data_IF_608119626855
#
_entry.id   IF_608119626855
#
_cell.length_a   1.000
_cell.length_b   1.000
_cell.length_c   1.000
_cell.angle_alpha   90.00
_cell.angle_beta   90.00
_cell.angle_gamma   90.00
#
_symmetry.space_group_name_H-M   'P 1'
#
loop_
_entity.id
_entity.type
_entity.pdbx_description
1 polymer ?
#
# COMPACT_ATOMS: atom_id res chain seq x y z
N UNK A 1 14.07 21.93 18.11
CA UNK A 1 15.45 21.01 17.32
C UNK A 1 15.65 21.87 16.28
N UNK A 2 17.20 22.14 15.91
CA UNK A 2 17.53 22.85 15.12
C UNK A 2 16.96 21.88 13.92
N UNK A 3 16.94 22.86 12.83
CA UNK A 3 16.09 22.36 11.44
C UNK A 3 16.91 21.18 10.86
N UNK A 4 18.23 21.44 10.67
CA UNK A 4 18.58 20.20 10.25
C UNK A 4 19.04 18.87 10.94
N UNK A 5 18.77 18.96 12.66
CA UNK A 5 18.59 18.11 13.31
C UNK A 5 17.14 17.30 12.94
N UNK A 6 16.27 17.88 12.67
CA UNK A 6 14.59 17.97 12.42
C UNK A 6 14.64 16.50 11.32
N UNK A 7 15.80 17.13 9.96
CA UNK A 7 15.87 16.65 8.70
C UNK A 7 16.39 15.08 8.93
N UNK A 8 17.39 14.87 9.27
CA UNK A 8 18.38 13.71 9.54
C UNK A 8 17.41 13.08 10.82
N UNK A 9 16.86 13.56 11.59
CA UNK A 9 15.75 12.80 12.04
C UNK A 9 14.36 11.87 11.10
N UNK A 10 13.76 12.82 10.50
CA UNK A 10 12.90 12.64 9.62
C UNK A 10 13.60 11.63 8.46
N UNK A 11 14.52 11.72 7.84
CA UNK A 11 15.19 10.94 7.24
C UNK A 11 15.71 9.43 7.81
N UNK A 12 16.15 9.29 8.61
CA UNK A 12 16.52 8.45 9.92
C UNK A 12 14.85 7.51 9.88
N UNK A 13 13.91 8.15 10.39
CA UNK A 13 12.64 7.16 10.71
C UNK A 13 12.08 6.92 9.40
N UNK A 14 12.26 8.09 8.24
CA UNK A 14 11.87 7.74 6.68
C UNK A 14 12.37 6.53 6.15
N UNK A 15 13.57 6.07 6.57
CA UNK A 15 14.31 4.68 6.12
C UNK A 15 13.24 3.66 6.80
N UNK A 16 12.71 3.50 7.44
CA UNK A 16 11.88 2.41 8.13
C UNK A 16 10.61 2.30 6.96
N UNK A 17 10.40 3.26 6.71
CA UNK A 17 9.09 3.37 5.11
C UNK A 17 9.70 2.96 3.83
N UNK A 18 10.95 3.77 3.97
CA UNK A 18 11.78 2.91 2.50
C UNK A 18 11.73 1.65 2.41
N UNK A 19 12.34 0.94 3.58
CA UNK A 19 12.03 -0.69 3.84
C UNK A 19 10.83 -1.16 3.47
N UNK A 20 10.24 -0.83 3.83
CA UNK A 20 8.85 -1.61 3.86
C UNK A 20 8.17 -0.73 2.34
N UNK A 21 8.69 0.06 2.09
CA UNK A 21 8.80 0.46 0.08
C UNK A 21 9.59 -0.83 -0.24
N UNK A 22 10.87 -0.77 -0.05
CA UNK A 22 11.73 -2.17 -1.02
C UNK A 22 11.20 -3.01 -0.78
N UNK A 23 10.62 -3.99 0.60
CA UNK A 23 9.54 -4.98 0.69
C UNK A 23 8.45 -5.09 -0.57
N UNK A 24 7.78 -4.43 -0.64
CA UNK A 24 6.61 -4.33 -1.38
C UNK A 24 7.08 -4.73 -2.99
N UNK A 25 8.18 -3.97 -3.48
CA UNK A 25 8.71 -4.46 -5.04
C UNK A 25 8.83 -5.88 -5.07
N UNK A 26 9.47 -6.64 -3.79
CA UNK A 26 9.80 -7.89 -3.83
C UNK A 26 8.68 -8.96 -4.05
N UNK A 27 7.76 -8.50 -3.07
CA UNK A 27 6.29 -9.04 -2.94
C UNK A 27 5.42 -9.11 -4.22
N UNK A 28 5.22 -7.65 -4.62
CA UNK A 28 4.32 -7.20 -5.38
C UNK A 28 4.96 -7.53 -7.06
N UNK A 29 6.12 -7.71 -7.34
CA UNK A 29 7.10 -6.98 -8.36
C UNK A 29 7.43 -8.67 -8.38
N UNK A 30 8.33 -9.08 -7.91
CA UNK A 30 9.37 -10.03 -8.13
C UNK A 30 8.68 -11.59 -7.99
N UNK A 31 8.17 -11.41 -6.43
CA UNK A 31 7.69 -12.69 -6.61
C UNK A 31 5.87 -12.71 -7.53
N UNK A 32 5.14 -11.77 -7.47
CA UNK A 32 4.04 -11.77 -8.40
C UNK A 32 4.34 -12.36 -9.64
N UNK A 33 5.11 -11.44 -10.68
CA UNK A 33 5.87 -11.72 -11.51
C UNK A 33 6.11 -13.59 -11.22
N UNK A 34 7.30 -13.96 -10.72
CA UNK A 34 7.72 -15.32 -10.72
C UNK A 34 6.69 -16.40 -10.91
N UNK A 35 5.83 -16.00 -10.01
CA UNK A 35 4.72 -17.02 -10.18
C UNK A 35 3.71 -17.30 -11.39
N UNK A 36 3.35 -15.82 -11.88
CA UNK A 36 2.24 -15.77 -12.90
C UNK A 36 3.20 -15.87 -14.00
N UNK A 37 4.26 -15.44 -14.66
CA UNK A 37 4.66 -15.79 -15.97
C UNK A 37 5.59 -17.16 -16.05
N UNK A 38 6.23 -17.19 -15.00
CA UNK A 38 7.63 -18.20 -14.71
C UNK A 38 7.12 -19.93 -14.70
N UNK A 39 6.15 -19.66 -13.30
CA UNK A 39 5.47 -21.15 -13.03
C UNK A 39 4.14 -21.01 -13.28
N UNK A 40 3.54 -20.58 -13.94
CA UNK A 40 2.12 -20.37 -14.51
C UNK A 40 1.49 -20.63 -13.57
N UNK A 41 1.79 -20.18 -12.51
CA UNK A 41 0.48 -19.97 -11.37
C UNK A 41 -0.67 -19.35 -11.62
N UNK A 42 -1.97 -19.91 -11.73
CA UNK A 42 -3.22 -18.94 -11.87
C UNK A 42 -2.98 -17.17 -10.91
N UNK A 43 -3.72 -16.66 -11.82
CA UNK A 43 -3.47 -15.01 -11.57
C UNK A 43 -3.79 -14.80 -10.28
N UNK A 44 -4.76 -15.45 -10.01
CA UNK A 44 -6.58 -15.25 -9.35
C UNK A 44 -5.99 -16.13 -7.27
N UNK A 45 -5.13 -16.93 -7.60
CA UNK A 45 -4.28 -17.29 -7.02
C UNK A 45 -3.12 -16.97 -6.34
N UNK A 46 -2.27 -16.14 -7.06
CA UNK A 46 -1.30 -15.60 -6.35
C UNK A 46 -1.70 -14.15 -6.22
N UNK A 47 -2.16 -13.61 -6.94
CA UNK A 47 -3.10 -12.40 -6.07
C UNK A 47 -3.62 -12.60 -4.85
N UNK A 48 -4.25 -13.75 -4.79
CA UNK A 48 -5.54 -13.82 -3.12
C UNK A 48 -3.88 -14.15 -2.35
N UNK A 49 -3.17 -14.61 -2.74
CA UNK A 49 -1.56 -14.44 -2.07
C UNK A 49 -1.11 -13.49 -1.21
N UNK A 50 -0.72 -12.70 -2.40
CA UNK A 50 0.01 -11.56 -2.32
C UNK A 50 -1.27 -10.30 -1.27
N UNK A 51 -2.59 -10.36 -1.99
CA UNK A 51 -3.19 -9.57 -1.66
C UNK A 51 -3.84 -9.15 0.04
N UNK A 52 -4.12 -10.62 0.44
CA UNK A 52 -4.74 -11.52 1.19
C UNK A 52 -3.77 -10.37 2.93
N UNK A 53 -2.29 -9.86 3.06
CA UNK A 53 -1.65 -9.14 3.86
C UNK A 53 -2.30 -8.13 4.16
N UNK A 54 -3.46 -7.27 3.28
CA UNK A 54 -4.15 -5.85 3.80
C UNK A 54 -5.81 -6.43 4.56
N UNK A 55 -5.98 -7.89 4.36
CA UNK A 55 -6.82 -8.06 4.61
C UNK A 55 -7.45 -8.12 6.06
N UNK A 56 -5.78 -8.19 6.75
CA UNK A 56 -5.85 -8.29 7.92
C UNK A 56 -5.53 -6.71 8.91
N UNK A 57 -6.08 -5.98 8.06
CA UNK A 57 -5.75 -4.41 8.48
C UNK A 57 -6.83 -4.28 10.07
N UNK A 58 -7.85 -4.84 10.15
CA UNK A 58 -7.85 -4.52 11.42
C UNK A 58 -7.23 -4.74 13.08
N UNK A 59 -6.51 -5.60 12.42
CA UNK A 59 -4.93 -5.57 13.48
C UNK A 59 -4.45 -4.64 14.13
N UNK A 60 -4.30 -3.84 13.12
CA UNK A 60 -3.68 -2.55 13.61
C UNK A 60 -4.26 -1.34 14.93
N UNK A 61 -5.61 -1.74 15.23
CA UNK A 61 -5.97 -1.21 16.18
C UNK A 61 -5.32 -1.34 17.44
N UNK A 62 -5.72 -3.65 17.58
CA UNK A 62 -5.25 -4.29 18.40
C UNK A 62 -3.76 -3.58 18.98
N UNK A 63 -3.18 -4.07 17.88
CA UNK A 63 -1.51 -3.99 18.22
C UNK A 63 -0.84 -2.38 18.32
N UNK A 64 -1.62 -0.94 18.08
CA UNK A 64 -1.84 0.27 18.37
C UNK A 64 -2.17 0.30 20.20
N UNK A 65 -3.39 -0.57 20.87
CA UNK A 65 -3.79 -0.46 21.72
C UNK A 65 -2.70 -1.44 22.82
N UNK A 66 -2.00 -2.78 22.08
CA UNK A 66 -1.02 -3.72 22.91
C UNK A 66 -0.18 -2.41 23.08
N UNK A 67 0.87 -2.07 22.08
CA UNK A 67 1.52 -1.18 22.23
C UNK A 67 1.80 0.09 23.30
N UNK A 68 0.80 0.54 23.26
CA UNK A 68 0.42 1.53 24.30
C UNK A 68 0.65 1.20 25.34
N UNK A 69 0.22 0.05 26.57
CA UNK A 69 0.57 -0.85 27.49
C UNK A 69 1.50 -1.48 27.86
N UNK A 70 2.56 -1.61 26.85
CA UNK A 70 3.75 -2.15 26.67
C UNK A 70 4.62 -1.31 27.60
N UNK A 71 5.19 -2.13 28.82
CA UNK A 71 6.64 -1.16 29.28
C UNK A 71 7.94 -2.33 29.43
N UNK A 72 8.16 -2.45 28.00
CA UNK A 72 9.37 -3.87 28.19
C UNK A 72 10.77 -2.51 28.31
N UNK A 73 11.63 -2.94 29.46
CA UNK A 73 12.96 -2.20 29.22
C UNK A 73 12.80 -0.71 29.49
N UNK A 74 11.14 -0.10 30.18
CA UNK A 74 11.24 1.39 30.04
C UNK A 74 10.71 1.90 28.81
N UNK A 75 10.54 0.91 27.45
CA UNK A 75 10.04 1.22 26.12
C UNK A 75 8.53 0.64 25.63
N UNK A 76 7.93 1.68 25.03
CA UNK A 76 6.48 1.31 24.87
C UNK A 76 6.40 0.95 23.42
N UNK A 77 6.99 1.41 22.40
CA UNK A 77 6.99 1.32 21.05
C UNK A 77 8.05 0.04 20.61
N UNK A 78 9.47 0.53 20.68
CA UNK A 78 10.30 0.07 20.09
C UNK A 78 10.40 -1.31 19.68
N UNK A 79 10.10 -2.19 20.95
CA UNK A 79 9.91 -3.99 21.47
C UNK A 79 8.73 -4.69 19.79
N UNK A 80 7.41 -3.59 19.84
CA UNK A 80 6.65 -4.41 19.13
C UNK A 80 7.15 -3.93 17.62
N UNK A 81 8.20 -2.42 17.44
CA UNK A 81 8.17 -2.52 16.21
C UNK A 81 9.40 -3.57 15.63
N UNK A 82 10.60 -3.59 16.70
CA UNK A 82 11.93 -4.85 16.53
C UNK A 82 10.70 -5.81 16.22
N UNK A 83 10.39 -6.42 17.33
CA UNK A 83 9.74 -7.48 17.10
C UNK A 83 8.79 -8.15 15.92
N UNK A 84 7.77 -6.80 15.43
CA UNK A 84 6.96 -6.83 14.33
C UNK A 84 8.36 -7.23 13.18
N UNK A 85 9.17 -6.45 13.13
CA UNK A 85 10.28 -6.04 11.62
C UNK A 85 11.29 -7.51 11.68
N UNK A 86 11.33 -7.87 13.00
CA UNK A 86 11.70 -9.49 12.76
C UNK A 86 10.85 -10.34 12.28
N UNK A 87 9.49 -10.57 12.70
CA UNK A 87 8.65 -10.97 12.02
C UNK A 87 8.29 -11.22 10.79
N UNK A 88 7.97 -10.19 10.17
CA UNK A 88 7.88 -9.50 8.36
C UNK A 88 9.17 -10.30 7.81
N UNK A 89 10.36 -9.86 8.10
CA UNK A 89 11.21 -10.04 7.64
C UNK A 89 11.59 -11.96 7.28
N UNK A 90 11.66 -12.56 8.87
CA UNK A 90 11.11 -13.80 8.94
C UNK A 90 10.12 -14.23 7.87
N UNK A 91 9.25 -13.47 7.94
CA UNK A 91 8.10 -13.95 7.21
C UNK A 91 8.38 -13.97 5.99
N UNK A 92 8.84 -12.75 5.42
CA UNK A 92 9.47 -12.37 4.03
C UNK A 92 10.45 -13.32 2.81
N UNK A 93 11.23 -14.08 4.15
CA UNK A 93 12.14 -15.40 3.71
C UNK A 93 11.41 -16.27 3.62
N UNK A 94 9.86 -17.07 4.72
CA UNK A 94 9.23 -18.16 4.34
C UNK A 94 8.71 -17.70 2.98
N UNK A 95 7.81 -17.10 2.96
CA UNK A 95 7.46 -16.24 1.55
C UNK A 95 7.65 -16.86 0.40
N UNK A 96 9.26 -16.59 0.25
CA UNK A 96 10.11 -17.09 -0.62
C UNK A 96 10.15 -18.04 -1.06
N UNK A 97 10.19 -18.80 0.10
CA UNK A 97 10.69 -20.22 -0.02
C UNK A 97 9.51 -20.89 -0.35
N UNK A 98 8.04 -20.66 0.00
CA UNK A 98 7.08 -20.96 -0.12
C UNK A 98 6.76 -20.31 -2.00
N UNK A 99 7.06 -19.67 -1.97
CA UNK A 99 6.82 -19.30 -3.69
C UNK A 99 8.38 -20.28 -4.84
N UNK A 100 9.16 -20.80 -4.22
CA UNK A 100 10.23 -21.98 -5.31
C UNK A 100 9.47 -23.04 -5.03
N UNK A 101 9.17 -23.56 -3.55
CA UNK A 101 8.27 -24.55 -3.34
C UNK A 101 6.75 -24.63 -3.90
N UNK A 102 6.24 -23.73 -4.45
CA UNK A 102 5.11 -23.33 -5.51
C UNK A 102 5.27 -24.34 -6.68
N UNK A 103 6.77 -23.73 -6.79
CA UNK A 103 7.31 -23.70 -8.50
C UNK A 103 7.27 -25.25 -9.15
N UNK A 104 8.52 -25.92 -7.81
CA UNK A 104 8.22 -27.17 -7.93
C UNK A 104 6.71 -28.08 -8.48
N UNK A 105 5.69 -27.77 -7.43
CA UNK A 105 4.31 -27.91 -7.75
C UNK A 105 4.17 -28.09 -8.71
N UNK A 106 4.22 -26.60 -9.60
CA UNK A 106 3.51 -26.63 -11.08
C UNK A 106 4.52 -26.95 -11.94
N UNK A 107 5.95 -27.52 -12.05
CA UNK A 107 6.57 -28.39 -12.59
C UNK A 107 6.00 -29.73 -12.86
N UNK A 108 5.59 -30.54 -11.69
CA UNK A 108 4.89 -31.72 -11.36
C UNK A 108 3.63 -31.68 -12.24
N UNK A 109 3.05 -30.60 -12.69
CA UNK A 109 1.67 -30.36 -13.14
C UNK A 109 0.45 -31.16 -12.52
N UNK A 110 0.93 -31.07 -11.31
CA UNK A 110 -0.23 -31.47 -9.95
C UNK A 110 -0.75 -30.45 -9.67
N UNK A 111 -2.14 -30.11 -10.22
CA UNK A 111 -2.91 -28.61 -9.85
C UNK A 111 -3.34 -28.83 -8.27
N UNK A 112 -3.90 -30.20 -8.05
CA UNK A 112 -3.93 -30.02 -6.56
C UNK A 112 -2.99 -29.32 -5.37
N UNK A 113 -1.63 -29.81 -5.48
CA UNK A 113 -0.35 -29.35 -5.05
C UNK A 113 -0.08 -27.65 -5.54
N UNK A 114 -0.73 -27.53 -6.46
CA UNK A 114 -0.64 -25.52 -6.80
C UNK A 114 -1.53 -25.43 -5.76
N UNK A 115 -2.50 -25.48 -5.97
CA UNK A 115 -3.86 -24.79 -5.59
C UNK A 115 -3.37 -25.05 -3.45
N UNK A 116 -2.86 -26.04 -3.00
CA UNK A 116 -2.90 -26.43 -1.76
C UNK A 116 -1.68 -25.50 -0.99
N UNK A 117 -0.58 -25.59 -2.31
CA UNK A 117 0.76 -24.92 -1.79
C UNK A 117 0.52 -23.40 -1.76
N UNK A 118 -0.27 -22.70 -3.01
CA UNK A 118 -0.78 -21.27 -2.58
C UNK A 118 -1.38 -21.09 -1.91
N UNK A 119 -2.50 -21.51 -1.23
CA UNK A 119 -3.43 -21.16 -0.15
C UNK A 119 -2.55 -21.32 1.40
N UNK A 120 -1.02 -21.87 1.10
CA UNK A 120 -0.62 -21.95 2.71
C UNK A 120 0.38 -21.03 1.83
N UNK A 121 0.89 -20.29 0.64
CA UNK A 121 1.31 -19.12 0.88
C UNK A 121 0.23 -18.48 1.00
N UNK A 122 -0.67 -17.76 0.73
CA UNK A 122 -1.68 -17.07 1.06
C UNK A 122 -1.77 -17.10 2.64
N UNK A 123 -1.78 -18.05 3.58
CA UNK A 123 -1.42 -18.32 4.95
C UNK A 123 -0.24 -17.11 5.33
N UNK A 124 0.60 -17.44 4.79
CA UNK A 124 2.29 -16.86 5.36
C UNK A 124 1.65 -15.06 4.83
N UNK A 125 1.55 -15.02 3.54
CA UNK A 125 1.10 -13.74 3.74
C UNK A 125 -0.27 -12.70 4.51
N UNK A 126 -1.08 -13.28 5.14
CA UNK A 126 -1.99 -13.56 6.52
C UNK A 126 -0.51 -12.77 7.62
N UNK A 127 -0.59 -14.08 8.11
CA UNK A 127 0.76 -13.50 8.97
C UNK A 127 1.76 -12.42 8.56
N UNK A 128 2.45 -12.22 7.46
CA UNK A 128 3.15 -11.11 6.98
C UNK A 128 2.77 -9.93 7.11
N UNK A 129 1.55 -9.51 6.64
CA UNK A 129 0.12 -8.25 7.28
C UNK A 129 0.10 -8.35 8.61
N UNK A 130 0.07 -8.95 9.22
CA UNK A 130 0.10 -9.40 10.86
C UNK A 130 1.04 -8.41 11.57
N UNK A 131 2.12 -9.03 10.98
CA UNK A 131 3.68 -8.82 11.05
C UNK A 131 3.81 -7.39 11.31
N UNK A 132 3.69 -6.81 9.78
CA UNK A 132 3.33 -5.66 9.34
C UNK A 132 3.02 -4.29 10.04
N UNK A 133 1.91 -4.54 10.60
CA UNK A 133 0.41 -4.34 11.59
C UNK A 133 1.09 -4.16 12.88
N UNK A 134 1.93 -4.89 13.19
CA UNK A 134 2.60 -5.17 14.64
C UNK A 134 3.94 -4.03 14.84
N UNK A 135 4.22 -3.66 13.62
CA UNK A 135 5.75 -2.76 13.12
C UNK A 135 5.35 -1.48 13.05
N UNK A 136 4.16 -1.21 12.15
CA UNK A 136 4.23 -0.22 11.81
C UNK A 136 2.89 0.75 12.14
N UNK A 137 2.06 -0.03 13.11
CA UNK A 137 1.01 1.09 14.08
C UNK A 137 2.01 1.73 15.42
N UNK A 138 2.53 1.09 15.90
CA UNK A 138 3.18 1.29 17.04
C UNK A 138 4.19 2.30 16.24
N UNK A 139 5.34 2.26 15.55
CA UNK A 139 5.89 3.49 14.63
C UNK A 139 5.34 4.38 14.40
N UNK A 140 4.12 4.34 14.13
CA UNK A 140 3.22 5.56 13.18
C UNK A 140 3.07 6.07 14.70
N UNK A 141 2.45 5.76 16.02
CA UNK A 141 2.68 6.16 16.87
C UNK A 141 3.76 7.05 17.91
N UNK A 142 4.98 6.29 17.54
CA UNK A 142 6.63 6.68 17.70
C UNK A 142 6.84 7.96 17.22
N UNK A 143 6.09 8.35 16.05
CA UNK A 143 6.72 9.31 15.25
C UNK A 143 5.57 10.72 15.64
N UNK A 144 4.50 10.11 16.44
CA UNK A 144 3.89 11.30 17.32
C UNK A 144 4.44 11.71 18.65
N UNK A 145 4.73 10.53 19.11
CA UNK A 145 5.23 10.55 20.08
C UNK A 145 6.82 11.42 20.77
N UNK A 146 7.74 11.11 19.08
CA UNK A 146 8.73 12.52 18.89
C UNK A 146 9.09 13.72 18.27
N UNK A 147 7.63 13.64 17.92
CA UNK A 147 7.16 15.46 16.76
C UNK A 147 6.77 16.21 17.83
N UNK A 148 6.71 17.76 17.74
CA UNK A 148 5.90 18.48 18.24
C UNK A 148 4.74 18.97 17.60
N UNK A 149 3.62 19.24 17.74
CA UNK A 149 2.44 19.74 16.73
C UNK A 149 2.80 20.49 15.52
N UNK A 150 3.73 21.15 16.00
CA UNK A 150 4.56 22.10 14.56
C UNK A 150 5.11 21.26 13.55
N UNK A 151 5.56 20.45 13.87
CA UNK A 151 6.86 19.37 13.02
C UNK A 151 5.81 18.79 12.59
N UNK A 152 4.80 17.53 13.48
CA UNK A 152 4.49 16.37 12.93
C UNK A 152 4.17 16.34 11.67
N UNK A 153 3.58 17.29 11.19
CA UNK A 153 2.58 17.52 9.57
C UNK A 153 4.23 17.29 8.58
N UNK A 154 4.92 17.63 9.26
CA UNK A 154 6.39 17.84 8.12
C UNK A 154 7.23 16.27 8.14
N UNK A 155 7.02 15.67 9.63
CA UNK A 155 7.63 14.63 9.64
C UNK A 155 6.83 13.75 9.27
N UNK A 156 5.79 13.56 9.07
CA UNK A 156 4.87 12.71 8.46
C UNK A 156 4.99 12.87 7.18
N UNK A 157 4.89 13.68 6.62
CA UNK A 157 4.73 13.60 5.09
C UNK A 157 6.34 13.45 4.63
N UNK A 158 7.52 14.01 5.63
CA UNK A 158 8.73 13.39 5.24
C UNK A 158 8.76 11.87 4.92
N UNK A 159 8.27 11.19 6.41
CA UNK A 159 8.44 9.53 6.48
C UNK A 159 7.40 8.62 5.65
N UNK A 160 6.49 9.60 4.97
CA UNK A 160 5.26 8.72 4.22
C UNK A 160 6.09 9.17 2.55
N UNK A 161 6.65 9.87 2.26
CA UNK A 161 7.34 9.81 1.11
C UNK A 161 8.06 9.33 1.23
N UNK A 162 9.40 9.15 2.10
CA UNK A 162 9.95 7.88 1.75
C UNK A 162 10.04 6.85 1.32
N UNK A 163 8.17 5.91 1.95
CA UNK A 163 7.60 4.86 1.47
C UNK A 163 8.14 4.41 -0.36
N UNK A 164 7.88 5.88 -1.13
CA UNK A 164 7.85 5.93 -2.75
C UNK A 164 9.06 6.06 -2.82
N UNK A 165 9.84 6.20 -2.06
CA UNK A 165 11.25 6.28 -2.38
C UNK A 165 11.78 4.95 -2.34
N UNK A 166 11.77 3.96 -1.37
CA UNK A 166 11.69 2.97 -0.82
C UNK A 166 11.12 1.82 -2.34
N UNK A 167 9.76 2.11 -2.64
CA UNK A 167 9.76 1.33 -3.62
C UNK A 167 10.70 1.74 -5.29
N UNK A 168 11.07 2.89 -5.68
CA UNK A 168 12.33 3.09 -6.43
C UNK A 168 13.48 2.97 -6.10
N UNK A 169 14.02 2.98 -5.50
CA UNK A 169 15.39 2.49 -4.32
C UNK A 169 15.08 1.11 -4.78
N UNK A 170 14.20 0.30 -3.87
CA UNK A 170 14.29 -0.81 -4.22
C UNK A 170 14.49 -1.43 -5.56
N UNK A 171 13.45 -1.14 -6.21
CA UNK A 171 13.25 -1.64 -7.59
C UNK A 171 14.32 -1.42 -8.50
N UNK A 172 15.47 -0.62 -8.09
CA UNK A 172 16.38 -0.34 -8.89
C UNK A 172 17.23 -1.37 -7.98
N UNK A 173 17.54 -1.77 -6.86
CA UNK A 173 18.93 -2.12 -6.02
C UNK A 173 18.46 -4.03 -6.32
N UNK A 174 16.74 -4.38 -6.22
CA UNK A 174 16.57 -5.69 -6.36
C UNK A 174 16.91 -6.37 -7.74
N UNK A 175 16.20 -5.23 -8.51
CA UNK A 175 16.69 -5.30 -10.06
C UNK A 175 18.21 -5.52 -10.55
N UNK A 176 18.90 -4.63 -9.97
CA UNK A 176 20.97 -5.02 -10.00
C UNK A 176 21.15 -6.33 -9.19
N UNK A 177 20.76 -6.26 -8.14
CA UNK A 177 20.97 -7.01 -7.47
C UNK A 177 20.75 -8.73 -8.37
N UNK A 178 19.41 -8.58 -9.06
CA UNK A 178 19.37 -9.97 -10.08
C UNK A 178 19.94 -10.23 -11.27
N UNK A 179 20.57 -8.81 -11.84
CA UNK A 179 20.89 -8.41 -13.24
C UNK A 179 22.06 -9.98 -13.82
N UNK A 180 22.89 -9.89 -12.83
CA UNK A 180 23.44 -11.56 -13.47
C UNK A 180 23.04 -12.88 -13.57
N UNK A 181 21.90 -12.94 -13.03
CA UNK A 181 20.71 -14.11 -13.33
C UNK A 181 19.71 -13.89 -14.16
N UNK A 182 19.42 -12.36 -14.13
CA UNK A 182 17.87 -12.16 -15.20
C UNK A 182 18.94 -12.50 -16.55
N UNK A 183 20.54 -11.77 -16.94
CA UNK A 183 21.23 -11.90 -18.17
C UNK A 183 20.83 -13.16 -18.94
N UNK A 184 20.86 -14.58 -18.14
CA UNK A 184 20.84 -15.92 -18.68
C UNK A 184 19.45 -16.68 -18.93
N UNK A 185 18.82 -16.62 -19.88
CA UNK A 185 17.73 -17.42 -20.16
C UNK A 185 17.36 -19.20 -19.23
N UNK A 186 18.25 -19.26 -18.60
CA UNK A 186 18.06 -20.49 -17.60
C UNK A 186 17.33 -20.11 -16.27
N UNK A 187 16.99 -21.15 -16.27
CA UNK A 187 15.59 -20.71 -15.38
C UNK A 187 16.44 -21.19 -13.85
N UNK A 188 17.17 -22.09 -14.07
CA UNK A 188 18.37 -22.14 -12.82
C UNK A 188 19.06 -21.00 -12.28
N UNK A 189 19.69 -20.61 -13.13
CA UNK A 189 20.28 -18.90 -12.60
C UNK A 189 19.16 -18.25 -11.96
N UNK A 190 18.26 -17.74 -12.42
CA UNK A 190 17.32 -16.76 -11.94
C UNK A 190 16.72 -17.40 -10.56
N UNK A 191 16.39 -18.83 -10.42
CA UNK A 191 16.20 -19.33 -9.01
C UNK A 191 16.70 -19.27 -8.28
N UNK A 192 18.44 -19.71 -8.24
CA UNK A 192 19.46 -19.32 -7.46
C UNK A 192 20.03 -17.80 -7.32
N UNK A 193 19.87 -16.80 -8.08
CA UNK A 193 19.72 -15.41 -7.65
C UNK A 193 18.54 -15.10 -6.65
N UNK A 194 17.24 -15.83 -7.26
CA UNK A 194 16.15 -15.15 -6.33
C UNK A 194 16.38 -16.17 -4.66
N UNK A 195 17.39 -16.93 -4.85
CA UNK A 195 17.26 -17.89 -3.51
C UNK A 195 18.52 -17.14 -2.75
N UNK A 196 19.44 -16.51 -3.30
CA UNK A 196 20.11 -15.50 -2.81
C UNK A 196 19.56 -13.95 -2.37
N UNK A 197 18.49 -13.38 -3.10
CA UNK A 197 17.82 -12.54 -2.72
C UNK A 197 16.96 -12.39 -1.97
N UNK A 198 16.15 -13.83 -1.40
CA UNK A 198 15.26 -13.92 -0.51
C UNK A 198 15.85 -13.91 1.01
N UNK A 199 17.22 -14.40 0.80
CA UNK A 199 17.87 -14.68 1.99
C UNK A 199 18.83 -13.44 2.55
N UNK A 200 19.04 -12.60 1.71
CA UNK A 200 20.18 -11.32 2.14
C UNK A 200 19.19 -10.05 2.74
N UNK A 201 17.82 -9.73 1.22
CA UNK A 201 17.27 -8.69 1.20
C UNK A 201 16.44 -8.80 3.18
N UNK A 202 16.18 -9.61 3.22
CA UNK A 202 15.33 -9.96 4.78
C UNK A 202 16.44 -9.09 5.89
N UNK A 203 17.56 -9.77 5.52
CA UNK A 203 18.66 -9.65 6.61
C UNK A 203 19.36 -7.97 6.26
N UNK A 204 19.43 -7.56 5.53
CA UNK A 204 19.50 -6.51 5.28
C UNK A 204 18.44 -5.52 5.70
N UNK A 205 17.34 -5.80 5.36
CA UNK A 205 16.65 -4.82 5.13
C UNK A 205 15.84 -4.66 7.46
N UNK A 206 16.27 -5.93 8.01
CA UNK A 206 15.78 -5.85 9.06
C UNK A 206 17.17 -4.68 10.19
N UNK A 207 18.26 -5.10 9.68
CA UNK A 207 19.31 -4.21 9.83
C UNK A 207 19.24 -2.57 9.98
N UNK A 208 18.25 -2.60 8.35
CA UNK A 208 18.10 -0.83 8.54
C UNK A 208 17.48 -0.76 9.53
N UNK A 209 16.24 -0.86 9.40
CA UNK A 209 14.95 -1.01 10.65
C UNK A 209 15.72 -0.79 11.94
N UNK A 210 16.43 -1.45 12.56
CA UNK A 210 16.68 -1.53 13.94
C UNK A 210 17.39 0.13 13.83
N UNK A 211 18.70 0.19 13.01
CA UNK A 211 19.21 1.42 12.81
C UNK A 211 18.12 2.48 12.90
N UNK A 212 17.42 2.59 12.15
CA UNK A 212 16.50 3.07 11.82
C UNK A 212 15.37 4.25 13.47
N UNK A 213 14.96 3.01 14.10
CA UNK A 213 14.77 3.21 15.30
C UNK A 213 15.61 3.18 16.53
N UNK A 214 16.45 2.75 16.73
CA UNK A 214 17.98 2.46 17.89
C UNK A 214 18.34 3.86 18.04
N UNK A 215 16.78 3.94 19.57
CA UNK A 215 17.60 5.26 20.59
C UNK A 215 16.57 6.20 20.26
N UNK A 216 15.53 6.12 19.25
CA UNK A 216 14.72 7.15 19.08
C UNK A 216 13.58 7.58 20.33
N UNK A 217 12.86 6.35 20.82
CA UNK A 217 12.56 6.63 21.48
C UNK A 217 12.62 6.79 22.83
N UNK A 218 12.11 8.12 23.58
CA UNK A 218 12.34 8.71 24.68
C UNK A 218 11.55 7.67 26.07
N UNK A 219 12.48 7.33 26.95
CA UNK A 219 12.42 6.35 27.83
C UNK A 219 11.36 6.71 28.98
N UNK A 220 10.45 5.45 29.77
CA UNK A 220 9.47 6.22 30.41
C UNK A 220 10.47 6.98 31.48
N UNK A 221 9.65 8.07 32.02
CA UNK A 221 10.21 8.12 33.79
C UNK A 221 9.39 7.84 34.97
N UNK A 222 9.78 6.69 35.56
CA UNK A 222 9.02 6.84 36.75
C UNK A 222 8.29 7.95 37.30
N UNK A 223 6.73 8.01 37.38
CA UNK A 223 6.06 9.16 37.96
C UNK A 223 5.13 9.60 36.91
N UNK A 224 5.53 10.19 35.46
CA UNK A 224 4.65 10.91 34.75
C UNK A 224 3.29 9.90 33.85
N UNK A 225 3.22 8.91 34.85
CA UNK A 225 2.45 7.26 33.98
C UNK A 225 1.06 7.28 33.86
N UNK A 226 0.38 8.27 34.53
CA UNK A 226 -1.34 8.39 34.70
C UNK A 226 -2.12 9.40 34.21
N UNK A 227 -1.73 10.49 33.44
CA UNK A 227 -2.16 11.63 32.60
C UNK A 227 -2.13 11.98 31.67
N UNK A 228 -1.25 11.36 31.13
CA UNK A 228 -1.50 11.46 29.01
C UNK A 228 -2.23 10.03 28.39
N UNK A 229 -2.56 9.26 29.24
CA UNK A 229 -2.92 8.00 28.65
C UNK A 229 -4.40 8.23 28.77
N UNK A 230 -4.86 8.95 29.82
CA UNK A 230 -6.32 8.64 29.85
C UNK A 230 -6.96 10.02 29.11
N UNK A 231 -6.20 11.35 29.26
CA UNK A 231 -6.67 12.12 28.33
C UNK A 231 -6.76 12.29 26.65
N UNK A 232 -5.62 11.11 25.72
CA UNK A 232 -6.14 10.32 24.49
C UNK A 232 -6.80 10.11 24.43
N UNK A 233 -7.90 9.14 25.83
CA UNK A 233 -8.95 7.93 25.55
C UNK A 233 -9.86 8.57 25.64
N UNK A 234 -10.04 9.66 26.44
CA UNK A 234 -11.41 10.54 26.62
C UNK A 234 -11.92 10.96 25.69
N UNK A 235 -11.58 10.90 24.19
CA UNK A 235 -12.09 11.98 22.66
C UNK A 235 -12.05 10.48 22.18
N UNK A 236 -12.05 10.06 21.87
CA UNK A 236 -12.03 9.02 20.70
C UNK A 236 -13.07 8.08 20.99
N UNK A 237 -13.94 8.22 19.90
CA UNK A 237 -15.49 7.70 19.55
C UNK A 237 -14.58 6.18 19.56
N UNK A 238 -14.82 4.91 20.14
CA UNK A 238 -15.17 3.72 19.99
C UNK A 238 -15.17 2.95 18.48
N UNK A 239 -14.98 2.39 18.16
CA UNK A 239 -15.12 1.76 16.16
C UNK A 239 -16.43 1.71 16.12
N UNK A 240 -17.23 0.95 17.31
CA UNK A 240 -18.61 1.08 17.15
C UNK A 240 -19.63 2.10 16.76
N UNK A 241 -18.90 3.33 17.63
CA UNK A 241 -19.40 4.72 17.30
C UNK A 241 -19.01 5.34 15.78
N UNK A 242 -17.77 4.93 15.61
CA UNK A 242 -17.44 5.17 14.05
C UNK A 242 -18.46 4.52 13.01
N UNK A 243 -18.51 3.33 13.35
CA UNK A 243 -19.89 2.48 12.48
C UNK A 243 -21.16 3.16 12.60
N UNK A 244 -21.62 3.38 13.73
CA UNK A 244 -23.04 3.74 13.71
C UNK A 244 -23.04 5.47 13.31
N UNK A 245 -22.38 6.42 13.33
CA UNK A 245 -22.17 7.13 12.33
C UNK A 245 -22.33 6.84 11.05
N UNK A 246 -21.36 6.22 10.59
CA UNK A 246 -21.43 5.59 9.39
C UNK A 246 -22.45 5.29 8.57
N UNK A 247 -23.38 4.47 9.27
CA UNK A 247 -24.99 3.77 9.32
C UNK A 247 -25.72 5.02 9.44
N UNK A 248 -25.75 6.15 10.21
CA UNK A 248 -26.72 7.10 10.64
C UNK A 248 -26.62 7.85 9.45
N UNK A 249 -25.51 8.39 8.81
CA UNK A 249 -25.45 9.26 7.73
C UNK A 249 -25.03 8.59 6.41
N UNK A 250 -26.25 8.46 5.48
CA UNK A 250 -25.93 7.93 4.27
C UNK A 250 -24.71 9.07 3.24
N UNK A 251 -24.83 10.43 3.51
CA UNK A 251 -23.65 10.78 2.49
C UNK A 251 -22.60 10.26 2.73
N UNK A 252 -22.33 10.32 4.67
CA UNK A 252 -21.04 9.45 4.89
C UNK A 252 -20.45 8.45 4.00
N UNK A 253 -21.46 7.18 4.34
CA UNK A 253 -21.33 6.34 3.68
C UNK A 253 -20.58 6.31 2.16
N UNK A 254 -21.66 6.94 1.54
CA UNK A 254 -21.52 7.40 0.00
C UNK A 254 -20.34 7.84 -0.51
N UNK A 255 -19.89 8.96 0.33
CA UNK A 255 -18.59 9.54 0.41
C UNK A 255 -17.45 8.41 0.45
N UNK A 256 -17.38 7.78 1.40
CA UNK A 256 -16.44 6.13 1.76
C UNK A 256 -16.35 5.63 0.50
N UNK A 257 -17.53 5.39 0.21
CA UNK A 257 -17.74 3.69 -0.50
C UNK A 257 -17.03 4.34 -1.78
N UNK A 258 -17.36 6.01 -2.62
CA UNK A 258 -16.36 6.46 -3.69
C UNK A 258 -15.32 6.35 -3.21
N UNK A 259 -14.40 6.83 -2.02
CA UNK A 259 -13.38 7.29 -2.03
C UNK A 259 -12.58 5.75 -2.39
N UNK A 260 -13.37 4.55 -1.60
CA UNK A 260 -12.84 3.05 -1.62
C UNK A 260 -13.01 2.54 -3.09
N UNK A 261 -13.71 2.64 -3.92
CA UNK A 261 -13.83 2.96 -5.02
C UNK A 261 -12.81 3.54 -5.97
N UNK A 262 -12.15 4.09 -5.60
CA UNK A 262 -11.52 5.44 -6.28
C UNK A 262 -10.07 4.47 -5.80
N UNK A 263 -9.94 3.97 -4.60
CA UNK A 263 -8.55 3.14 -4.22
C UNK A 263 -8.45 2.53 -4.75
N UNK A 264 -9.38 1.63 -4.74
CA UNK A 264 -9.93 -0.09 -5.40
C UNK A 264 -9.83 0.03 -6.88
N UNK A 265 -9.80 1.48 -7.88
CA UNK A 265 -9.32 1.36 -9.47
C UNK A 265 -8.55 1.85 -9.47
N UNK A 266 -7.87 2.72 -8.50
CA UNK A 266 -5.86 2.90 -8.62
C UNK A 266 -5.17 1.68 -8.40
N UNK A 267 -5.78 0.90 -7.58
CA UNK A 267 -4.34 -0.02 -7.56
C UNK A 267 -4.63 -1.67 -8.66
N UNK A 268 -5.86 -1.67 -8.65
CA UNK A 268 -6.59 -3.04 -9.61
C UNK A 268 -5.03 -3.26 -10.45
N UNK A 269 -4.45 -2.73 -11.04
CA UNK A 269 -3.51 -3.02 -11.73
C UNK A 269 -2.24 -3.69 -10.63
N UNK A 270 -2.06 -3.61 -9.68
CA UNK A 270 -0.91 -3.76 -8.69
C UNK A 270 -0.32 -5.50 -9.15
N UNK A 271 -1.43 -6.01 -9.18
CA UNK A 271 -1.22 -7.66 -9.41
C UNK A 271 -0.73 -8.10 -11.14
N UNK A 272 -1.25 -7.38 -11.61
CA UNK A 272 -0.76 -7.00 -13.11
C UNK A 272 -0.06 -6.51 -13.91
N UNK A 273 0.32 -5.77 -13.57
CA UNK A 273 1.44 -4.51 -14.38
C UNK A 273 2.70 -5.27 -14.65
N UNK A 274 3.46 -6.33 -13.77
CA UNK A 274 4.74 -6.72 -14.15
C UNK A 274 4.14 -8.02 -14.99
N UNK A 275 3.62 -9.04 -14.83
CA UNK A 275 3.10 -10.18 -15.54
C UNK A 275 2.61 -9.34 -16.94
N UNK A 276 2.11 -8.54 -16.84
CA UNK A 276 1.91 -7.71 -18.62
C UNK A 276 3.25 -7.17 -19.08
N UNK A 277 4.20 -6.60 -18.44
CA UNK A 277 5.50 -6.16 -18.81
C UNK A 277 6.06 -7.58 -19.53
N UNK A 278 5.99 -8.65 -18.70
CA UNK A 278 7.13 -10.06 -19.52
C UNK A 278 5.78 -10.25 -20.48
N UNK A 279 4.59 -10.74 -20.42
CA UNK A 279 4.12 -11.47 -21.50
C UNK A 279 3.71 -10.97 -22.77
N UNK A 280 3.60 -9.41 -22.77
CA UNK A 280 3.22 -8.49 -23.63
C UNK A 280 4.21 -7.78 -24.77
N UNK A 281 5.50 -7.84 -23.73
CA UNK A 281 6.49 -6.43 -24.12
C UNK A 281 7.74 -7.56 -24.39
N UNK A 282 8.00 -8.91 -23.65
CA UNK A 282 8.90 -9.47 -23.53
C UNK A 282 10.01 -9.25 -23.01
N UNK A 283 9.63 -8.76 -21.43
CA UNK A 283 10.33 -7.80 -20.59
C UNK A 283 10.83 -9.45 -19.65
N UNK A 284 12.31 -9.48 -19.46
CA UNK A 284 12.90 -9.95 -18.13
C UNK A 284 12.47 -9.79 -17.24
N UNK A 285 12.86 -10.40 -16.02
CA UNK A 285 12.66 -10.01 -14.38
C UNK A 285 13.03 -8.88 -13.95
N UNK A 286 14.09 -8.74 -14.67
CA UNK A 286 15.03 -7.50 -13.80
C UNK A 286 14.39 -5.70 -14.57
N UNK A 287 14.03 -6.13 -15.96
CA UNK A 287 13.27 -5.03 -16.55
C UNK A 287 11.61 -5.08 -16.17
N UNK A 288 11.67 -5.47 -16.12
CA UNK A 288 9.91 -5.54 -15.32
C UNK A 288 9.62 -5.10 -14.18
N UNK A 289 10.73 -5.69 -13.57
CA UNK A 289 10.65 -4.86 -11.71
C UNK A 289 10.67 -3.24 -11.65
N UNK A 290 11.84 -3.36 -12.72
CA UNK A 290 11.78 -1.39 -13.10
C UNK A 290 10.73 -0.97 -12.73
N UNK A 291 9.71 -1.46 -13.83
CA UNK A 291 8.42 -0.63 -13.89
C UNK A 291 7.97 0.01 -12.78
N UNK A 292 8.12 -0.76 -11.30
CA UNK A 292 7.72 0.13 -10.08
C UNK A 292 8.65 1.31 -9.96
N UNK A 293 9.65 1.34 -10.11
CA UNK A 293 10.62 2.59 -10.62
C UNK A 293 9.60 3.69 -11.11
N UNK A 294 9.31 3.12 -12.23
CA UNK A 294 8.59 4.21 -13.38
C UNK A 294 7.39 4.44 -12.73
N UNK A 295 6.31 3.90 -12.18
CA UNK A 295 5.51 4.26 -11.62
C UNK A 295 5.76 4.91 -10.67
N UNK A 296 6.63 4.72 -9.70
CA UNK A 296 7.04 5.32 -8.05
C UNK A 296 7.77 6.87 -8.41
N UNK A 297 8.12 6.86 -9.77
CA UNK A 297 9.05 8.25 -9.92
C UNK A 297 7.61 9.42 -9.87
N UNK A 298 6.88 8.55 -11.16
CA UNK A 298 5.27 9.21 -11.56
C UNK A 298 4.87 9.98 -10.52
N UNK A 299 4.12 8.89 -9.45
CA UNK A 299 3.16 9.41 -8.06
C UNK A 299 3.75 10.21 -7.13
N UNK A 300 5.20 9.82 -7.24
CA UNK A 300 6.15 11.34 -6.46
C UNK A 300 5.92 12.48 -7.01
N UNK A 301 5.87 12.32 -8.39
CA UNK A 301 6.12 13.89 -8.63
C UNK A 301 4.35 14.30 -9.73
N UNK A 302 3.55 13.58 -8.99
CA UNK A 302 1.94 14.22 -8.98
C UNK A 302 1.66 13.94 -7.56
N UNK A 303 2.24 14.00 -6.25
CA UNK A 303 2.28 14.00 -4.62
C UNK A 303 2.43 15.65 -4.90
N UNK A 304 3.48 15.67 -5.30
CA UNK A 304 4.55 16.90 -5.00
C UNK A 304 3.52 18.32 -5.98
N UNK A 305 3.32 17.83 -7.14
CA UNK A 305 2.46 18.69 -8.48
C UNK A 305 1.59 19.37 -7.58
N UNK A 306 0.86 18.63 -6.71
CA UNK A 306 -0.73 18.44 -6.54
C UNK A 306 -0.58 19.57 -5.26
N UNK A 307 -0.07 19.08 -4.32
CA UNK A 307 0.38 19.75 -3.14
C UNK A 307 0.98 21.15 -3.70
N UNK A 308 1.82 21.97 -4.93
CA UNK A 308 2.44 22.46 -4.65
C UNK A 308 1.43 23.71 -5.87
N UNK A 309 0.97 23.14 -6.84
CA UNK A 309 0.23 23.96 -7.61
C UNK A 309 -1.18 23.71 -8.15
N UNK A 310 -1.71 22.30 -8.43
CA UNK A 310 -2.89 22.11 -8.53
C UNK A 310 -3.86 22.46 -7.29
N UNK A 311 -4.29 21.69 -6.18
CA UNK A 311 -4.91 21.73 -5.64
C UNK A 311 -4.98 23.45 -4.95
N UNK A 312 -4.31 24.20 -4.59
CA UNK A 312 -4.46 25.47 -4.79
C UNK A 312 -5.13 26.51 -5.64
N UNK A 313 -5.03 26.03 -7.06
CA UNK A 313 -5.90 26.32 -8.06
C UNK A 313 -7.16 26.10 -8.17
N UNK A 314 -7.39 24.58 -8.27
CA UNK A 314 -8.86 23.61 -8.71
C UNK A 314 -9.25 23.53 -7.71
N UNK A 315 -9.00 23.10 -6.21
CA UNK A 315 -9.72 22.77 -4.98
C UNK A 315 -9.47 21.33 -5.23
N UNK A 316 -9.47 20.46 -3.67
CA UNK A 316 -9.28 19.19 -3.71
C UNK A 316 -10.16 18.27 -4.72
N UNK A 317 -11.30 18.67 -4.43
CA UNK A 317 -12.66 17.88 -5.22
C UNK A 317 -12.26 17.81 -6.43
N UNK A 318 -12.04 19.00 -7.57
CA UNK A 318 -11.74 19.09 -8.94
C UNK A 318 -10.23 18.35 -9.44
N UNK A 319 -9.30 18.51 -8.33
CA UNK A 319 -8.17 17.83 -8.66
C UNK A 319 -8.02 16.59 -8.73
N UNK A 320 -8.92 15.66 -7.70
CA UNK A 320 -9.21 14.29 -7.30
C UNK A 320 -10.04 14.01 -8.70
N UNK A 321 -10.62 14.43 -9.24
CA UNK A 321 -11.10 14.22 -10.83
C UNK A 321 -10.48 13.88 -11.60
N UNK A 322 -10.18 15.45 -11.79
CA UNK A 322 -9.01 15.40 -12.96
C UNK A 322 -7.31 13.93 -13.01
N UNK A 323 -7.11 13.80 -11.91
CA UNK A 323 -6.11 12.86 -11.30
C UNK A 323 -7.33 11.50 -11.47
N UNK A 324 -8.13 11.42 -11.68
CA UNK A 324 -9.02 10.52 -12.05
C UNK A 324 -9.12 9.66 -13.44
N UNK A 325 -9.51 11.02 -13.97
CA UNK A 325 -9.94 10.99 -15.43
C UNK A 325 -8.27 10.42 -16.50
N UNK A 326 -7.04 11.60 -15.86
CA UNK A 326 -6.11 11.35 -16.37
C UNK A 326 -5.03 10.15 -16.12
N UNK A 327 -5.52 9.13 -14.87
CA UNK A 327 -5.42 8.13 -14.64
C UNK A 327 -5.84 6.93 -15.65
N UNK A 328 -7.37 7.22 -15.77
CA UNK A 328 -8.00 6.25 -17.05
C UNK A 328 -7.69 6.42 -18.15
N UNK A 329 -7.52 7.70 -18.69
CA UNK A 329 -6.95 7.77 -20.04
C UNK A 329 -5.32 6.92 -20.05
N UNK A 330 -4.21 7.06 -18.78
CA UNK A 330 -2.94 6.81 -19.22
C UNK A 330 -3.38 5.18 -19.48
N UNK A 331 -4.29 4.12 -18.56
CA UNK A 331 -4.76 3.21 -18.29
C UNK A 331 -5.06 2.86 -19.97
N UNK A 332 -5.64 3.52 -20.43
CA UNK A 332 -6.18 3.37 -21.99
C UNK A 332 -4.82 3.32 -22.66
N UNK A 333 -3.83 4.63 -22.44
CA UNK A 333 -2.85 4.20 -23.59
C UNK A 333 -1.80 3.09 -23.17
N UNK A 334 -1.82 2.59 -21.73
CA UNK A 334 -0.98 1.26 -21.84
C UNK A 334 -1.71 0.14 -22.34
N UNK A 335 -3.14 -0.20 -22.74
CA UNK A 335 -3.61 -1.11 -23.39
C UNK A 335 -3.31 -0.95 -25.04
N UNK A 336 -3.76 0.18 -25.30
CA UNK A 336 -2.75 1.20 -26.74
C UNK A 336 -1.40 0.62 -26.96
N UNK A 337 -0.41 0.82 -26.16
CA UNK A 337 0.88 0.35 -26.11
C UNK A 337 0.92 -0.91 -26.31
N UNK A 338 0.15 -1.75 -25.84
CA UNK A 338 0.92 -3.12 -25.82
C UNK A 338 0.00 -3.92 -27.41
N UNK A 339 -0.93 -3.14 -27.59
CA UNK A 339 -1.17 -3.57 -29.41
C UNK A 339 -0.20 -3.10 -30.07
N UNK A 340 0.32 -2.29 -30.39
CA UNK A 340 1.45 -1.71 -30.98
C UNK A 340 3.02 -2.68 -29.93
N UNK A 341 2.79 -2.86 -29.63
CA UNK A 341 4.19 -3.91 -28.53
C UNK A 341 5.08 -3.20 -28.87
N UNK A 342 5.07 -1.37 -28.31
CA UNK A 342 5.80 -0.31 -28.06
C UNK A 342 5.73 -0.19 -26.73
N UNK A 343 7.06 -0.85 -26.07
CA UNK A 343 7.92 -0.88 -25.01
C UNK A 343 8.13 0.67 -24.71
N UNK A 344 8.38 1.45 -25.13
CA UNK A 344 8.90 3.17 -24.76
C UNK A 344 7.65 3.64 -24.22
N UNK A 345 6.18 3.33 -25.21
CA UNK A 345 4.88 4.05 -25.15
C UNK A 345 4.38 3.22 -23.89
N UNK A 346 4.47 2.41 -23.68
CA UNK A 346 3.91 1.53 -22.11
C UNK A 346 4.69 2.36 -20.95
N UNK A 347 6.01 2.42 -21.16
CA UNK A 347 7.06 3.10 -19.77
C UNK A 347 6.15 4.89 -19.84
N UNK A 348 6.37 5.23 -20.59
CA UNK A 348 5.55 6.81 -20.68
C UNK A 348 4.37 6.69 -19.90
N UNK A 349 3.26 5.50 -20.75
CA UNK A 349 1.95 5.70 -20.09
C UNK A 349 1.69 5.55 -18.89
N UNK A 350 2.66 4.21 -18.39
CA UNK A 350 3.09 3.90 -17.37
C UNK A 350 3.29 5.23 -15.97
N UNK A 351 4.49 5.48 -16.23
CA UNK A 351 4.66 7.37 -15.85
C UNK A 351 3.64 7.81 -15.62
N UNK A 352 3.13 8.73 -16.47
CA UNK A 352 2.15 9.17 -16.37
C UNK A 352 0.88 9.36 -15.63
N UNK A 353 0.59 7.48 -15.86
CA UNK A 353 -0.85 7.18 -14.71
C UNK A 353 -0.14 6.96 -13.35
N UNK A 354 1.56 7.02 -12.92
CA UNK A 354 2.00 7.25 -12.17
C UNK A 354 1.45 8.71 -11.51
N UNK A 355 1.44 9.63 -12.19
CA UNK A 355 1.63 10.94 -12.05
C UNK A 355 0.09 11.26 -11.69
N UNK A 356 -0.74 10.99 -12.63
CA UNK A 356 -2.31 11.04 -12.43
C UNK A 356 -2.75 10.20 -11.26
N UNK A 357 -1.92 8.91 -10.54
CA UNK A 357 -2.09 8.51 -9.09
C UNK A 357 -1.76 9.10 -8.12
N UNK A 358 -0.99 9.75 -8.38
CA UNK A 358 -0.22 10.80 -7.28
C UNK A 358 -1.22 11.73 -6.87
N UNK A 359 -1.67 12.61 -8.27
CA UNK A 359 -2.53 13.81 -8.21
C UNK A 359 -3.58 13.12 -7.20
N UNK A 360 -4.54 12.40 -7.87
CA UNK A 360 -5.71 11.61 -7.53
C UNK A 360 -5.33 11.26 -5.78
N UNK A 361 -4.50 10.65 -5.27
CA UNK A 361 -4.42 9.95 -4.45
C UNK A 361 -3.91 11.45 -2.94
N UNK A 362 -3.34 12.37 -3.38
CA UNK A 362 -2.97 13.91 -2.83
C UNK A 362 -4.32 14.50 -1.90
N UNK A 363 -4.98 14.41 -3.93
CA UNK A 363 -6.30 15.41 -3.37
C UNK A 363 -7.30 14.76 -2.65
N UNK A 364 -7.44 13.08 -2.64
CA UNK A 364 -8.43 12.47 -2.01
C UNK A 364 -8.10 12.47 -0.37
N UNK A 365 -6.83 12.72 -0.52
CA UNK A 365 -6.19 12.96 1.03
C UNK A 365 -6.59 13.98 1.91
N UNK A 366 -6.04 15.30 0.69
CA UNK A 366 -7.16 17.08 1.20
C UNK A 366 -7.91 16.72 1.49
N UNK A 367 -9.32 16.08 0.76
CA UNK A 367 -10.70 15.92 0.66
C UNK A 367 -10.39 15.51 2.03
N UNK A 368 -10.37 14.31 2.62
CA UNK A 368 -10.87 13.44 3.64
C UNK A 368 -10.57 14.48 5.08
N UNK A 369 -9.53 15.16 5.10
CA UNK A 369 -8.75 15.82 6.31
C UNK A 369 -9.95 17.14 6.28
N UNK A 370 -10.17 17.74 5.37
CA UNK A 370 -10.78 18.78 4.99
C UNK A 370 -12.20 18.61 5.20
N UNK A 371 -13.12 17.44 5.78
CA UNK A 371 -14.30 16.88 6.04
C UNK A 371 -14.35 16.71 7.66
N UNK A 372 -13.12 16.42 8.36
CA UNK A 372 -13.42 15.78 9.78
C UNK A 372 -13.47 16.69 10.56
N UNK A 373 -14.08 16.61 11.48
CA UNK A 373 -14.48 17.98 12.48
C UNK A 373 -13.29 17.58 13.17
N UNK A 374 -12.62 18.55 13.69
CA UNK A 374 -11.29 18.24 14.60
C UNK A 374 -11.56 17.51 15.86
N UNK A 375 -12.71 17.09 16.38
CA UNK A 375 -13.24 16.19 17.29
C UNK A 375 -12.96 14.88 16.98
N UNK A 376 -13.40 14.34 15.87
CA UNK A 376 -13.27 12.92 15.51
C UNK A 376 -12.69 12.69 14.69
N UNK A 377 -10.80 13.44 14.54
CA UNK A 377 -10.52 13.33 13.79
C UNK A 377 -9.21 12.29 13.92
N UNK A 378 -9.16 11.64 14.68
CA UNK A 378 -8.58 10.12 14.71
C UNK A 378 -9.48 9.23 14.60
N UNK A 379 -10.52 8.98 14.95
CA UNK A 379 -11.21 8.06 14.45
C UNK A 379 -11.81 8.12 13.01
N UNK A 380 -12.21 9.29 12.42
CA UNK A 380 -11.64 9.11 11.05
C UNK A 380 -10.91 8.76 10.10
N UNK A 381 -9.82 9.12 10.49
CA UNK A 381 -8.00 8.68 10.15
C UNK A 381 -7.88 7.27 10.49
N UNK A 382 -8.41 6.78 11.20
CA UNK A 382 -8.44 4.81 11.42
C UNK A 382 -9.35 4.32 10.30
N UNK A 383 -10.67 4.78 10.71
CA UNK A 383 -11.88 4.48 9.64
C UNK A 383 -11.38 4.20 7.74
N UNK A 384 -10.62 5.70 7.87
CA UNK A 384 -10.59 5.68 6.62
C UNK A 384 -9.15 4.74 6.25
N UNK A 385 -7.73 4.71 6.91
CA UNK A 385 -6.79 3.98 6.60
C UNK A 385 -7.29 2.30 6.47
N UNK A 386 -8.01 1.67 7.46
CA UNK A 386 -8.75 0.90 7.23
C UNK A 386 -9.30 0.69 6.12
N UNK A 387 -10.26 1.28 5.73
CA UNK A 387 -10.97 1.30 4.22
C UNK A 387 -10.14 1.07 2.97
N UNK A 388 -9.20 2.08 2.92
CA UNK A 388 -7.76 2.25 2.23
C UNK A 388 -7.09 0.92 1.95
N UNK A 389 -6.88 0.18 3.05
CA UNK A 389 -6.25 -1.18 3.34
C UNK A 389 -7.11 -2.34 2.41
N UNK A 390 -8.36 -2.17 2.87
CA UNK A 390 -9.09 -3.23 2.62
C UNK A 390 -9.37 -2.87 0.97
N UNK A 391 -9.42 -1.55 0.33
CA UNK A 391 -9.32 -1.60 -0.71
C UNK A 391 -8.97 -2.24 -1.69
N UNK A 392 -7.26 -1.25 -1.17
CA UNK A 392 -6.49 -2.07 -2.41
C UNK A 392 -5.95 -3.10 -2.12
N UNK A 393 -6.43 -4.15 -1.15
CA UNK A 393 -5.89 -5.38 -0.56
C UNK A 393 -7.42 -6.24 -1.68
N UNK A 394 -8.70 -5.46 -1.99
CA UNK A 394 -9.33 -6.37 -2.94
C UNK A 394 -9.22 -5.84 -4.24
N UNK A 395 -8.62 -4.70 -4.37
CA UNK A 395 -8.19 -4.09 -5.84
C UNK A 395 -6.86 -5.67 -6.40
N UNK A 396 -6.12 -5.41 -5.64
CA UNK A 396 -4.67 -6.80 -5.91
C UNK A 396 -5.52 -7.89 -6.47
N UNK A 397 -6.89 -8.77 -5.51
CA UNK A 397 -7.06 -9.84 -5.42
C UNK A 397 -8.11 -9.52 -6.93
N UNK A 398 -8.98 -9.08 -6.99
CA UNK A 398 -9.71 -8.39 -8.17
C UNK A 398 -9.11 -8.37 -9.17
N UNK A 399 -8.13 -7.73 -9.69
CA UNK A 399 -7.06 -7.50 -10.74
C UNK A 399 -6.34 -9.03 -10.94
N UNK A 400 -6.09 -10.06 -10.17
CA UNK A 400 -5.41 -11.39 -10.49
C UNK A 400 -6.61 -12.06 -10.64
N UNK A 401 -7.56 -12.13 -10.17
CA UNK A 401 -8.98 -13.04 -10.19
C UNK A 401 -9.47 -12.31 -12.14
N UNK A 402 -9.77 -11.04 -11.99
CA UNK A 402 -10.13 -10.81 -13.45
C UNK A 402 -9.00 -11.27 -14.56
N UNK A 403 -7.64 -11.21 -13.97
CA UNK A 403 -7.07 -11.63 -15.51
C UNK A 403 -7.15 -13.42 -15.45
N UNK A 404 -7.50 -13.97 -14.07
CA UNK A 404 -7.66 -15.50 -15.11
C UNK A 404 -8.94 -16.02 -15.43
N UNK A 405 -9.94 -15.23 -15.59
CA UNK A 405 -11.61 -14.95 -16.06
C UNK A 405 -10.73 -14.90 -17.66
N UNK A 406 -10.43 -13.10 -17.56
CA UNK A 406 -10.22 -13.13 -19.09
C UNK A 406 -9.21 -14.27 -20.03
N UNK A 407 -8.09 -14.38 -18.63
CA UNK A 407 -7.50 -15.70 -19.21
C UNK A 407 -8.56 -16.84 -19.77
N UNK A 408 -8.95 -17.08 -18.41
CA UNK A 408 -10.16 -18.67 -19.62
C UNK A 408 -10.84 -18.62 -20.43
N UNK A 409 -11.24 -17.21 -20.99
CA UNK A 409 -11.81 -16.61 -22.15
C UNK A 409 -11.30 -16.62 -23.56
N UNK A 410 -9.92 -15.91 -23.24
CA UNK A 410 -8.89 -15.98 -24.51
C UNK A 410 -8.33 -17.14 -24.29
N UNK A 411 -8.29 -18.18 -23.31
CA UNK A 411 -7.64 -19.51 -24.28
C UNK A 411 -6.32 -19.69 -23.08
N UNK A 412 -5.52 -18.37 -22.64
CA UNK A 412 -4.31 -18.56 -22.07
C UNK A 412 -4.30 -17.12 -20.87
N UNK A 413 -3.85 -17.02 -19.80
CA UNK A 413 -3.85 -15.75 -18.62
C UNK A 413 -2.70 -14.85 -19.01
N UNK A 414 -1.91 -15.26 -20.23
CA UNK A 414 -0.69 -14.45 -20.63
C UNK A 414 -0.46 -13.97 -21.35
N UNK A 415 -2.57 -14.01 -22.54
CA UNK A 415 -2.21 -12.96 -23.66
C UNK A 415 -2.68 -11.62 -23.91
N UNK A 416 -2.22 -10.70 -24.51
CA UNK A 416 -2.59 -9.26 -24.44
C UNK A 416 -4.24 -8.93 -24.36
N UNK A 417 -5.01 -9.91 -24.84
CA UNK A 417 -6.41 -9.65 -24.66
C UNK A 417 -7.18 -9.74 -23.22
N UNK A 418 -6.27 -10.77 -22.31
CA UNK A 418 -6.73 -10.82 -20.60
C UNK A 418 -6.34 -10.01 -19.95
N UNK A 419 -4.99 -9.42 -20.45
CA UNK A 419 -4.84 -8.13 -19.47
C UNK A 419 -5.18 -6.73 -20.42
N UNK A 420 -5.70 -6.65 -21.41
CA UNK A 420 -6.06 -5.68 -21.66
C UNK A 420 -7.53 -5.46 -21.48
N UNK A 421 -8.27 -6.51 -21.10
CA UNK A 421 -9.33 -6.50 -20.35
C UNK A 421 -9.22 -6.45 -19.02
N UNK A 422 -8.43 -6.21 -17.63
CA UNK A 422 -8.46 -6.03 -16.51
C UNK A 422 -8.20 -4.53 -16.81
N UNK A 423 -7.56 -3.65 -17.29
CA UNK A 423 -7.21 -2.12 -17.63
C UNK A 423 -8.00 -1.96 -18.20
N UNK A 424 -8.94 -2.17 -19.07
CA UNK A 424 -10.23 -1.33 -19.71
C UNK A 424 -11.40 -1.94 -18.45
N UNK A 425 -11.16 -2.51 -17.33
CA UNK A 425 -12.10 -2.36 -16.42
C UNK A 425 -11.86 -1.42 -15.55
N UNK A 426 -10.09 -1.06 -15.45
CA UNK A 426 -9.69 -0.45 -14.40
C UNK A 426 -10.11 0.92 -15.02
N UNK A 427 -10.31 1.62 -16.25
CA UNK A 427 -10.62 2.64 -16.42
C UNK A 427 -11.64 3.06 -16.56
N UNK A 428 -12.65 2.31 -16.59
CA UNK A 428 -13.98 2.42 -16.62
C UNK A 428 -14.46 2.85 -15.25
N UNK A 429 -13.74 1.51 -13.99
CA UNK A 429 -13.87 2.01 -12.60
C UNK A 429 -13.38 3.54 -12.05
N UNK A 430 -12.11 3.82 -12.62
CA UNK A 430 -11.77 5.47 -12.43
C UNK A 430 -12.51 6.32 -12.79
N UNK A 431 -12.98 6.17 -14.08
CA UNK A 431 -14.24 7.32 -14.53
C UNK A 431 -15.33 7.10 -13.84
N UNK A 432 -16.02 6.11 -13.76
CA UNK A 432 -16.68 6.01 -12.61
C UNK A 432 -16.80 6.48 -11.28
N UNK A 433 -15.29 5.68 -10.75
CA UNK A 433 -15.36 6.78 -8.93
C UNK A 433 -15.55 8.50 -9.44
N UNK A 434 -14.42 8.91 -10.60
CA UNK A 434 -14.54 9.69 -10.72
C UNK A 434 -15.75 10.98 -11.03
N UNK A 435 -16.58 10.36 -11.91
CA UNK A 435 -18.08 10.93 -11.92
C UNK A 435 -18.98 10.62 -10.75
N UNK A 436 -18.68 10.26 -10.14
CA UNK A 436 -19.31 9.64 -8.24
C UNK A 436 -18.62 10.62 -7.56
N UNK A 437 -17.68 10.94 -7.48
CA UNK A 437 -16.68 12.23 -6.95
C UNK A 437 -17.49 13.87 -7.16
N UNK A 438 -17.90 13.93 -8.27
CA UNK A 438 -18.75 15.18 -8.84
C UNK A 438 -20.31 14.91 -7.93
N UNK A 439 -20.55 13.83 -7.48
CA UNK A 439 -22.03 14.29 -6.94
C UNK A 439 -21.64 14.19 -5.25
N UNK A 440 -20.85 13.61 -4.95
CA UNK A 440 -20.46 14.14 -3.54
C UNK A 440 -20.43 16.09 -3.40
N UNK A 441 -21.32 16.29 -2.46
CA UNK A 441 -21.74 17.57 -1.50
C UNK A 441 -20.79 17.56 -0.55
N UNK A 442 -19.82 18.16 -0.44
CA UNK A 442 -18.50 18.68 0.68
C UNK A 442 -19.32 19.40 1.66
N UNK A 443 -19.88 20.22 1.51
CA UNK A 443 -20.60 21.03 2.05
C UNK A 443 -22.03 20.69 3.17
N UNK A 444 -22.87 19.57 2.67
CA UNK A 444 -23.51 19.15 3.45
C UNK A 444 -23.27 17.51 3.94
N UNK A 445 -22.04 17.01 3.38
CA UNK A 445 -21.04 16.70 4.73
C UNK A 445 -20.50 17.14 5.82
N UNK A 446 -19.78 18.39 5.53
CA UNK A 446 -19.95 19.11 6.69
C UNK A 446 -20.99 19.12 7.60
N UNK A 447 -22.19 19.84 7.25
CA UNK A 447 -22.89 19.82 8.03
C UNK A 447 -23.79 18.80 8.89
N UNK A 448 -23.31 17.65 8.08
CA UNK A 448 -24.24 16.29 8.80
C UNK A 448 -23.20 15.84 9.74
N UNK A 449 -21.86 15.90 9.68
CA UNK A 449 -20.96 15.29 10.96
C UNK A 449 -21.16 16.10 12.16
N UNK A 450 -21.17 18.01 11.65
CA UNK A 450 -21.35 19.03 12.69
C UNK A 450 -22.31 18.43 13.60
N UNK A 451 -23.97 18.00 13.03
CA UNK A 451 -24.87 17.72 13.56
C UNK A 451 -24.75 15.99 14.35
N UNK A 452 -24.16 15.64 13.66
CA UNK A 452 -24.05 13.99 14.22
C UNK A 452 -23.15 13.66 15.24
N UNK A 453 -22.21 15.06 15.73
CA UNK A 453 -21.28 15.14 16.73
C UNK A 453 -22.01 15.78 17.46
N UNK A 454 -22.80 17.00 17.50
CA UNK A 454 -23.77 17.12 18.50
C UNK A 454 -24.91 16.09 19.12
N UNK A 455 -25.13 15.52 18.63
CA UNK A 455 -26.20 14.03 18.57
C UNK A 455 -25.32 13.21 19.64
N UNK A 456 -24.43 12.91 19.38
CA UNK A 456 -23.56 11.55 20.39
C UNK A 456 -23.42 12.56 21.46
N UNK A 457 -22.69 13.26 21.70
CA UNK A 457 -22.14 14.56 22.38
C UNK A 457 -23.37 14.88 23.69
N UNK A 458 -24.34 14.86 23.28
CA UNK A 458 -25.52 14.91 24.07
C UNK A 458 -25.97 13.73 24.70
N UNK A 459 -25.71 12.31 23.68
CA UNK A 459 -26.46 11.32 24.30
C UNK A 459 -25.62 10.83 25.21
N UNK A 460 -23.92 10.93 25.56
CA UNK A 460 -23.05 11.08 26.81
C UNK A 460 -22.93 11.87 27.70
N UNK A 461 -23.92 12.66 27.69
CA UNK A 461 -23.98 13.63 28.58
C UNK A 461 -25.17 13.32 29.52
N UNK A 462 -26.26 12.46 29.03
CA UNK A 462 -27.14 11.45 29.95
C UNK A 462 -26.63 10.40 30.35
#
# INVERSE_FOLDING_TARGET
MGSARFIVLALRLGLFQACLGALSVLTLGIFNRLLIDEFEVPAALTALALGSQQLVAFSRIWFGQQSDRCRWNQLRRTPFIVGGAAAFCTLTWIAGRCVLWLAEASQTGSQADVIWRGLILALVFVFYGLAIAASSTPFAALLVDVSTDKQRPALISIVWSMLMVGIVAGAILLSSFLGSSCDTAELGNLISGVERLITVAPLVIFTLVVASIAGVEPRLKPGNSNNQSRLATNQEISLKGAWTVLKRSPQVGYFFGVLSLFTFALFLQEAVLEPYGGAVFAMDLCTSTRLNAVWGIGTLLGIAATGFVITPRLGAQRTALTGGVLSALFVLMMVFAGSLASTSLFRTALFLFGVGAGISTNASLTLMLGLTSPLMAGTFIGVWGLAQAYARGLATISGGALLSVFGEITGSQNTFGAYAGVFVVQAFALLAAGLLLLRVDTKLFQSKVEKALSSVLASELD
#
